data_IF_376680072176
#
_entry.id   IF_376680072176
#
_cell.length_a   1.000
_cell.length_b   1.000
_cell.length_c   1.000
_cell.angle_alpha   90.00
_cell.angle_beta   90.00
_cell.angle_gamma   90.00
#
_symmetry.space_group_name_H-M   'P 1'
#
loop_
_entity.id
_entity.type
_entity.pdbx_description
1 polymer ?
#
# COMPACT_ATOMS: atom_id res chain seq x y z
N UNK A 1 -6.64 -39.18 -27.12
CA UNK A 1 -6.81 -39.36 -25.68
C UNK A 1 -5.46 -40.39 -24.95
N UNK A 2 -5.12 -39.53 -24.20
CA UNK A 2 -3.68 -39.90 -23.44
C UNK A 2 -3.97 -39.73 -22.16
N UNK A 3 -3.85 -41.33 -21.64
CA UNK A 3 -4.12 -41.17 -19.91
C UNK A 3 -3.44 -40.31 -18.99
N UNK A 4 -3.59 -39.93 -18.07
CA UNK A 4 -3.79 -39.97 -16.67
C UNK A 4 -2.69 -39.70 -15.87
N UNK A 5 -2.01 -38.46 -15.56
CA UNK A 5 -1.01 -37.84 -15.10
C UNK A 5 -2.01 -36.83 -14.92
N UNK A 6 -1.14 -36.95 -12.99
CA UNK A 6 -2.40 -34.67 -13.07
C UNK A 6 -1.32 -34.01 -13.19
N UNK A 7 -2.01 -33.06 -13.84
CA UNK A 7 -1.11 -32.04 -14.72
C UNK A 7 -0.57 -31.27 -13.23
N UNK A 8 0.45 -30.69 -13.30
CA UNK A 8 1.11 -29.39 -12.38
C UNK A 8 -0.04 -28.34 -12.12
N UNK A 9 0.18 -27.59 -11.60
CA UNK A 9 -0.80 -26.38 -11.51
C UNK A 9 0.12 -25.26 -12.12
N UNK A 10 0.99 -25.05 -12.37
CA UNK A 10 1.69 -24.77 -13.80
C UNK A 10 1.07 -24.57 -15.01
N UNK A 11 1.67 -26.12 -15.11
CA UNK A 11 1.02 -26.75 -16.55
C UNK A 11 -0.57 -26.43 -16.60
N UNK A 12 -1.28 -26.63 -15.29
CA UNK A 12 -2.76 -25.95 -15.60
C UNK A 12 -3.09 -24.54 -15.83
N UNK A 13 -2.43 -24.00 -15.13
CA UNK A 13 -2.06 -22.45 -15.23
C UNK A 13 -1.76 -22.10 -16.65
N UNK A 14 -0.66 -22.53 -17.16
CA UNK A 14 -0.18 -22.31 -18.48
C UNK A 14 -1.31 -22.75 -19.95
N UNK A 15 -2.16 -23.71 -19.63
CA UNK A 15 -3.36 -23.92 -20.38
C UNK A 15 -4.10 -23.32 -20.62
N UNK A 16 -4.58 -22.54 -19.05
CA UNK A 16 -5.66 -21.89 -19.01
C UNK A 16 -4.85 -20.48 -19.64
N UNK A 17 -4.09 -19.68 -19.73
CA UNK A 17 -3.44 -18.71 -19.98
C UNK A 17 -3.75 -18.82 -21.45
N UNK A 18 -3.29 -19.56 -22.03
CA UNK A 18 -3.25 -19.79 -23.49
C UNK A 18 -4.61 -19.90 -24.45
N UNK A 19 -5.71 -20.30 -23.59
CA UNK A 19 -7.19 -20.46 -23.77
C UNK A 19 -7.90 -19.20 -23.39
N UNK A 20 -7.65 -18.72 -22.89
CA UNK A 20 -8.34 -17.49 -22.38
C UNK A 20 -7.66 -16.23 -23.02
N UNK A 21 -6.65 -16.30 -23.50
CA UNK A 21 -5.79 -15.31 -24.00
C UNK A 21 -5.06 -14.04 -23.31
N UNK A 22 -5.34 -14.62 -21.59
CA UNK A 22 -4.93 -12.74 -21.00
C UNK A 22 -3.67 -12.86 -20.66
N UNK A 23 -2.62 -12.77 -21.75
CA UNK A 23 -1.36 -12.52 -21.99
C UNK A 23 -0.97 -11.16 -22.05
N UNK A 24 0.21 -10.71 -21.14
CA UNK A 24 1.03 -9.13 -21.39
C UNK A 24 1.03 -9.25 -22.26
N UNK A 25 1.18 -7.82 -22.65
CA UNK A 25 2.07 -7.45 -24.11
C UNK A 25 3.36 -7.56 -23.70
N UNK A 26 3.60 -7.17 -25.38
CA UNK A 26 5.20 -7.64 -24.77
C UNK A 26 6.11 -7.12 -24.25
N UNK A 27 6.23 -5.46 -24.87
CA UNK A 27 6.10 -4.55 -24.17
C UNK A 27 6.38 -3.55 -22.64
N UNK A 28 4.71 -4.22 -22.14
CA UNK A 28 4.66 -4.23 -20.72
C UNK A 28 5.52 -5.37 -19.63
N UNK A 29 5.59 -6.49 -20.41
CA UNK A 29 7.09 -7.50 -19.46
C UNK A 29 8.04 -6.76 -19.98
N UNK A 30 8.61 -6.34 -21.10
CA UNK A 30 10.09 -5.21 -21.00
C UNK A 30 9.65 -4.33 -19.78
N UNK A 31 8.95 -3.16 -19.62
CA UNK A 31 8.85 -2.47 -18.73
C UNK A 31 9.12 -2.89 -17.30
N UNK A 32 8.33 -4.20 -16.63
CA UNK A 32 8.33 -5.06 -15.70
C UNK A 32 9.53 -5.75 -15.42
N UNK A 33 10.21 -6.30 -16.38
CA UNK A 33 11.49 -7.03 -16.39
C UNK A 33 12.72 -5.44 -16.10
N UNK A 34 12.66 -4.45 -16.73
CA UNK A 34 13.33 -3.20 -16.45
C UNK A 34 12.99 -3.16 -15.30
N UNK A 35 12.19 -2.52 -14.76
CA UNK A 35 11.62 -2.59 -12.72
C UNK A 35 12.07 -3.52 -11.91
N UNK A 36 12.10 -4.93 -12.46
CA UNK A 36 12.82 -6.04 -11.33
C UNK A 36 14.20 -5.42 -11.56
N UNK A 37 15.21 -5.23 -11.95
CA UNK A 37 16.34 -4.69 -11.94
C UNK A 37 17.22 -4.24 -10.93
N UNK A 38 16.08 -3.75 -10.29
CA UNK A 38 16.08 -2.30 -9.27
C UNK A 38 14.99 -2.71 -7.90
N UNK A 39 13.87 -3.52 -7.96
CA UNK A 39 13.35 -4.31 -7.02
C UNK A 39 13.77 -4.06 -5.47
N UNK A 40 14.77 -4.88 -5.58
CA UNK A 40 15.35 -4.92 -4.16
C UNK A 40 15.88 -3.82 -3.20
N UNK A 41 16.54 -3.16 -4.23
CA UNK A 41 16.89 -1.86 -3.48
C UNK A 41 15.46 -0.65 -3.13
N UNK A 42 14.74 -0.39 -4.05
CA UNK A 42 13.10 0.13 -4.26
C UNK A 42 12.60 -0.35 -2.81
N UNK A 43 12.47 -1.56 -2.51
CA UNK A 43 11.82 -2.43 -1.67
C UNK A 43 11.75 -2.22 -0.15
N UNK A 44 13.64 -1.87 -0.47
CA UNK A 44 13.95 -1.93 0.74
C UNK A 44 14.25 -0.48 1.44
N UNK A 45 14.62 0.14 0.73
CA UNK A 45 14.32 1.55 1.32
C UNK A 45 12.54 2.33 1.73
N UNK A 46 11.54 2.01 0.44
CA UNK A 46 10.54 1.85 0.37
C UNK A 46 10.05 1.67 1.92
N UNK A 47 10.20 0.41 2.03
CA UNK A 47 10.12 -0.09 3.26
C UNK A 47 10.42 0.54 4.49
N UNK A 48 11.83 1.17 4.60
CA UNK A 48 12.08 1.68 5.70
C UNK A 48 11.74 3.13 6.04
N UNK A 49 11.60 3.99 5.10
CA UNK A 49 10.84 5.18 5.37
C UNK A 49 9.24 4.65 5.70
N UNK A 50 8.57 3.56 5.14
CA UNK A 50 7.66 3.63 5.84
C UNK A 50 7.37 3.13 7.24
N UNK A 51 8.13 2.31 7.49
CA UNK A 51 8.48 2.28 8.79
C UNK A 51 8.57 3.19 9.97
N UNK A 52 9.62 3.87 9.37
CA UNK A 52 9.50 5.51 10.03
C UNK A 52 8.36 6.22 10.09
N UNK A 53 7.73 6.86 8.98
CA UNK A 53 6.67 7.11 9.17
C UNK A 53 5.38 6.78 9.71
N UNK A 54 5.53 5.58 9.71
CA UNK A 54 4.59 4.48 10.93
C UNK A 54 4.54 4.89 12.44
N UNK A 55 5.80 5.00 12.86
CA UNK A 55 6.56 5.28 13.97
C UNK A 55 5.84 6.85 14.56
N UNK A 56 6.31 7.67 13.50
CA UNK A 56 5.86 8.99 13.81
C UNK A 56 4.09 9.66 13.71
N UNK A 57 3.66 8.48 13.29
CA UNK A 57 2.66 8.93 12.88
C UNK A 57 1.11 8.47 13.61
N UNK A 58 1.62 8.07 14.50
CA UNK A 58 0.81 8.23 16.75
C UNK A 58 1.06 9.45 16.66
N UNK A 59 1.97 10.31 16.79
CA UNK A 59 2.07 11.07 17.24
C UNK A 59 1.30 12.51 16.46
N UNK A 60 0.59 12.46 15.56
CA UNK A 60 -0.21 12.90 14.69
C UNK A 60 -1.56 13.86 15.27
N UNK A 61 -1.82 14.80 15.53
CA UNK A 61 -2.75 15.39 16.56
C UNK A 61 -4.79 14.64 15.78
N UNK A 62 -4.45 13.81 14.62
CA UNK A 62 -5.55 13.40 13.85
C UNK A 62 -5.47 11.92 14.00
N UNK A 63 -4.67 11.36 14.44
CA UNK A 63 -4.71 9.76 14.39
C UNK A 63 -4.95 9.11 15.31
N UNK A 64 -5.78 8.45 15.12
CA UNK A 64 -6.10 7.08 16.50
C UNK A 64 -5.52 5.88 16.61
N UNK A 65 -5.02 5.70 15.19
CA UNK A 65 -4.54 4.06 15.09
C UNK A 65 -3.92 3.98 14.10
N UNK A 66 -2.72 3.59 13.94
CA UNK A 66 -1.64 3.20 12.78
C UNK A 66 -1.63 1.69 13.01
N UNK A 67 -1.76 1.20 11.17
CA UNK A 67 -2.08 -0.21 11.11
C UNK A 67 -0.77 -0.25 9.80
N UNK A 68 0.78 -0.71 10.99
CA UNK A 68 1.27 -1.46 9.72
C UNK A 68 2.06 -2.40 10.87
N UNK A 69 2.69 -3.81 10.07
CA UNK A 69 3.01 -4.78 10.45
C UNK A 69 4.68 -4.40 11.21
N UNK A 70 5.50 -3.85 10.73
CA UNK A 70 6.68 -3.56 11.73
C UNK A 70 6.68 -2.42 12.92
N UNK A 71 5.58 -2.08 13.47
CA UNK A 71 5.01 -1.38 14.99
C UNK A 71 4.69 -2.97 15.48
N UNK A 72 5.59 -2.72 16.76
CA UNK A 72 5.43 -3.64 18.22
C UNK A 72 4.28 -3.83 18.61
N UNK A 73 3.30 -2.57 18.37
CA UNK A 73 2.03 -2.53 19.07
C UNK A 73 0.92 -3.62 17.87
N UNK A 74 1.25 -3.83 16.62
CA UNK A 74 0.67 -4.28 16.01
C UNK A 74 0.15 -5.86 15.81
N UNK A 75 -1.00 -6.26 16.05
CA UNK A 75 -1.59 -7.79 16.19
C UNK A 75 -0.34 -8.64 15.97
N UNK A 76 0.03 -8.69 14.27
CA UNK A 76 0.40 -9.16 13.52
C UNK A 76 2.62 -9.19 13.67
N UNK A 77 2.57 -8.64 14.14
CA UNK A 77 3.92 -7.58 14.45
C UNK A 77 5.21 -9.37 14.49
N UNK A 78 4.98 -10.10 15.48
CA UNK A 78 5.45 -11.40 15.85
C UNK A 78 5.44 -12.24 14.76
N UNK A 79 4.58 -12.27 14.02
CA UNK A 79 4.59 -12.86 12.79
C UNK A 79 5.46 -12.56 11.51
N UNK A 80 5.06 -11.42 10.98
CA UNK A 80 5.31 -10.35 10.38
C UNK A 80 6.95 -10.58 10.40
N UNK A 81 7.76 -10.51 11.50
CA UNK A 81 9.01 -10.82 11.49
C UNK A 81 9.78 -11.88 11.54
N UNK A 82 8.88 -13.20 11.76
CA UNK A 82 9.29 -14.35 11.79
C UNK A 82 9.64 -14.81 10.02
N UNK A 83 8.45 -14.22 9.14
CA UNK A 83 8.45 -14.22 7.55
C UNK A 83 8.90 -13.53 6.51
N UNK A 84 9.06 -12.30 7.37
CA UNK A 84 9.24 -11.00 6.21
C UNK A 84 10.78 -10.54 6.65
N UNK A 85 11.04 -10.34 4.94
CA UNK A 85 12.70 -9.59 5.46
C UNK A 85 12.50 -8.04 5.55
N UNK A 86 11.40 -7.43 5.73
CA UNK A 86 10.99 -6.09 5.63
C UNK A 86 9.94 -5.96 5.57
N UNK A 87 9.03 -5.17 5.77
CA UNK A 87 7.37 -4.36 6.82
C UNK A 87 6.35 -3.97 5.62
N UNK A 88 7.07 -3.84 4.26
CA UNK A 88 6.68 -3.49 3.06
C UNK A 88 6.34 -1.93 3.06
N UNK A 89 5.36 -1.72 2.29
CA UNK A 89 5.46 0.28 1.92
C UNK A 89 4.13 0.57 1.99
N UNK A 90 3.14 0.01 2.52
CA UNK A 90 2.17 0.46 2.65
C UNK A 90 1.78 0.75 4.35
N UNK A 91 1.13 1.71 4.96
CA UNK A 91 0.77 2.39 5.72
C UNK A 91 -0.23 2.85 6.04
N UNK A 92 -1.58 2.12 6.78
CA UNK A 92 -2.76 2.92 7.11
C UNK A 92 -3.27 3.06 8.52
N UNK A 93 -3.60 5.03 8.52
CA UNK A 93 -3.74 5.28 9.22
C UNK A 93 -5.47 5.69 9.29
N UNK A 94 -6.07 5.18 11.24
CA UNK A 94 -7.16 5.99 11.41
C UNK A 94 -7.27 7.30 11.72
N UNK A 95 -8.04 7.98 11.25
CA UNK A 95 -8.10 9.41 11.80
C UNK A 95 -9.18 9.57 12.67
N UNK A 96 -9.66 10.53 13.02
CA UNK A 96 -10.44 10.91 14.16
C UNK A 96 -11.95 11.47 13.68
N UNK A 97 -11.59 11.35 12.54
CA UNK A 97 -13.22 11.13 11.25
C UNK A 97 -13.00 10.95 10.10
N UNK A 98 -14.09 10.85 9.05
CA UNK A 98 -14.08 10.68 7.90
C UNK A 98 -13.70 11.81 7.51
N UNK A 99 -13.88 13.23 7.77
CA UNK A 99 -13.72 14.64 7.37
C UNK A 99 -12.19 15.03 7.33
N UNK A 100 -10.99 14.58 8.83
CA UNK A 100 -9.86 14.43 8.53
C UNK A 100 -9.66 13.46 7.51
N UNK A 101 -9.87 11.98 7.38
CA UNK A 101 -9.33 10.77 6.53
C UNK A 101 -9.29 11.92 4.88
N UNK A 102 -10.52 12.20 4.94
CA UNK A 102 -10.57 12.69 3.46
C UNK A 102 -9.50 14.01 3.24
N UNK A 103 -9.99 15.14 3.96
CA UNK A 103 -8.68 16.76 4.29
C UNK A 103 -7.79 16.05 4.57
N UNK A 104 -6.97 15.21 4.84
CA UNK A 104 -5.38 15.13 4.84
C UNK A 104 -5.22 14.60 3.57
N UNK A 105 -5.90 13.26 3.16
CA UNK A 105 -5.76 12.80 1.19
C UNK A 105 -6.01 13.99 0.24
N UNK A 106 -6.28 15.34 0.62
CA UNK A 106 -6.58 16.35 -0.41
C UNK A 106 -5.48 17.56 -0.16
N UNK A 107 -4.82 17.58 1.14
CA UNK A 107 -3.97 18.86 2.00
C UNK A 107 -2.42 18.33 1.27
N UNK A 108 -1.89 17.06 0.88
CA UNK A 108 -0.67 16.96 0.97
C UNK A 108 -0.41 17.11 -0.30
N UNK A 109 1.14 17.63 -0.23
CA UNK A 109 1.55 18.22 -1.86
C UNK A 109 2.71 17.33 -2.36
N UNK A 110 3.32 16.55 -1.48
CA UNK A 110 4.40 14.85 -1.92
C UNK A 110 3.44 13.92 -2.41
N UNK A 111 2.26 13.17 -1.16
CA UNK A 111 1.96 12.28 -1.65
C UNK A 111 1.00 12.62 -2.47
N UNK A 112 0.94 12.04 -3.60
CA UNK A 112 -0.26 12.43 -4.77
C UNK A 112 -1.67 11.47 -4.18
N UNK A 113 -2.45 11.99 -4.92
CA UNK A 113 -4.20 11.47 -4.14
C UNK A 113 -3.88 11.23 -5.51
N UNK A 114 -4.29 9.34 -5.39
CA UNK A 114 -4.52 8.13 -6.34
C UNK A 114 -4.45 6.91 -6.40
N UNK A 115 -4.99 5.92 -6.49
CA UNK A 115 -5.00 4.48 -6.79
C UNK A 115 -3.96 3.99 -6.82
N UNK A 116 -3.67 2.62 -6.64
CA UNK A 116 -2.45 1.68 -6.59
C UNK A 116 -1.80 1.97 -5.48
N UNK A 117 -0.33 1.79 -5.83
CA UNK A 117 0.84 1.48 -4.90
C UNK A 117 1.93 0.61 -5.13
N UNK A 118 2.81 0.68 -4.52
CA UNK A 118 4.80 0.05 -5.05
C UNK A 118 5.15 0.81 -6.17
N UNK A 119 4.97 2.08 -6.62
CA UNK A 119 5.47 2.82 -7.17
C UNK A 119 6.48 3.55 -6.82
N UNK A 120 7.27 4.56 -7.61
CA UNK A 120 8.34 4.91 -6.84
C UNK A 120 8.18 6.68 -5.86
N UNK A 121 7.15 7.25 -6.76
CA UNK A 121 6.52 7.70 -6.18
C UNK A 121 5.41 7.45 -4.95
N UNK A 122 4.91 8.27 -3.67
CA UNK A 122 4.43 8.01 -2.54
C UNK A 122 2.67 8.55 -2.92
N UNK A 123 1.72 7.64 -2.59
CA UNK A 123 0.59 7.81 -3.13
C UNK A 123 -0.41 7.98 -1.65
N UNK A 124 -1.36 8.46 -1.67
CA UNK A 124 -2.09 8.61 -0.13
C UNK A 124 -3.48 8.72 -1.20
N UNK A 125 -4.43 7.71 -0.13
CA UNK A 125 -6.11 7.44 -0.29
C UNK A 125 -6.94 7.28 0.58
N UNK A 126 -8.17 7.78 0.57
CA UNK A 126 -8.87 7.16 1.16
C UNK A 126 -9.70 6.76 0.74
N UNK A 127 -9.26 4.85 1.37
CA UNK A 127 -10.10 3.55 0.75
C UNK A 127 -11.50 3.50 0.64
N UNK A 128 -12.29 4.02 1.26
CA UNK A 128 -13.65 3.76 1.72
C UNK A 128 -14.78 4.45 0.37
N UNK A 129 -14.04 5.58 -0.44
CA UNK A 129 -14.25 6.53 -1.68
C UNK A 129 -13.72 6.10 -2.73
N UNK A 130 -13.04 5.31 -2.35
CA UNK A 130 -12.27 4.79 -3.85
C UNK A 130 -11.86 3.63 -4.06
N UNK A 131 -10.35 2.99 -3.81
CA UNK A 131 -10.18 1.36 -4.17
C UNK A 131 -11.26 0.32 -3.98
N UNK A 132 -11.82 0.61 -2.53
CA UNK A 132 -13.44 0.10 -1.64
C UNK A 132 -14.63 0.50 -1.74
N UNK A 133 -14.48 1.26 -2.81
CA UNK A 133 -16.44 2.43 -2.58
C UNK A 133 -16.73 1.02 -3.26
N UNK A 134 -16.62 -0.22 -3.91
CA UNK A 134 -17.59 -1.10 -4.24
C UNK A 134 -18.04 -1.96 -3.47
N UNK A 135 -17.39 -1.96 -2.17
CA UNK A 135 -17.17 -2.93 -0.97
C UNK A 135 -18.34 -2.21 0.23
N UNK A 136 -18.84 -0.92 0.22
CA UNK A 136 -19.75 -0.21 0.72
C UNK A 136 -20.91 -1.57 1.28
N UNK A 137 -21.10 -1.23 2.28
CA UNK A 137 -22.34 -2.75 3.27
C UNK A 137 -21.98 -3.87 3.08
N UNK A 138 -20.89 -4.24 2.17
CA UNK A 138 -20.43 -5.79 2.74
C UNK A 138 -19.90 -5.91 3.47
N UNK A 139 -19.56 -7.42 3.98
CA UNK A 139 -18.67 -7.75 4.96
C UNK A 139 -17.24 -7.62 4.96
N UNK A 140 -16.77 -6.75 3.53
CA UNK A 140 -15.52 -6.75 3.33
C UNK A 140 -15.26 -4.54 3.21
N UNK A 141 -16.66 -4.38 3.77
CA UNK A 141 -16.18 -2.91 3.88
C UNK A 141 -15.24 -1.95 4.18
N UNK A 142 -14.60 -1.50 4.57
CA UNK A 142 -13.47 -0.53 5.20
C UNK A 142 -14.14 0.51 5.80
N UNK A 143 -13.65 1.27 6.75
CA UNK A 143 -13.92 2.27 7.44
C UNK A 143 -13.54 3.38 6.98
N UNK A 144 -14.61 4.47 7.22
CA UNK A 144 -14.30 5.69 6.24
C UNK A 144 -13.84 6.45 6.80
N UNK A 145 -13.10 6.13 8.14
CA UNK A 145 -11.88 7.00 8.61
C UNK A 145 -10.83 6.59 8.48
N UNK A 146 -10.45 5.96 7.35
CA UNK A 146 -9.26 5.62 7.25
C UNK A 146 -8.10 5.97 6.07
N UNK A 147 -7.33 6.18 6.39
CA UNK A 147 -6.37 6.54 4.81
C UNK A 147 -5.51 5.78 5.00
N UNK A 148 -4.66 5.09 3.72
CA UNK A 148 -3.87 4.54 2.88
C UNK A 148 -2.71 5.15 2.40
N UNK A 149 -1.42 5.15 2.95
CA UNK A 149 -0.16 5.55 2.36
C UNK A 149 0.84 4.51 1.08
N UNK A 150 0.90 4.94 0.56
CA UNK A 150 1.82 4.08 -0.14
C UNK A 150 3.14 4.57 -0.09
N UNK A 151 4.21 4.70 0.57
CA UNK A 151 5.28 5.18 0.55
C UNK A 151 6.30 5.11 -0.54
N UNK A 152 6.78 5.66 -1.35
CA UNK A 152 7.73 5.69 -2.23
C UNK A 152 8.76 6.14 -1.84
N UNK A 153 10.13 6.57 -2.65
CA UNK A 153 11.39 6.98 -2.33
C UNK A 153 11.88 7.96 -1.83
N UNK A 154 10.79 9.14 -1.91
CA UNK A 154 11.19 10.39 -1.78
C UNK A 154 11.91 10.38 -0.75
N UNK A 155 12.81 11.67 0.03
CA UNK A 155 13.57 11.78 1.55
C UNK A 155 12.09 11.97 2.62
N UNK A 156 12.66 10.82 3.87
CA UNK A 156 11.36 10.47 4.60
C UNK A 156 11.31 11.35 5.21
N UNK A 157 11.88 12.53 5.38
CA UNK A 157 11.70 13.73 6.45
C UNK A 157 10.72 14.59 5.28
N UNK A 158 10.76 14.55 3.95
CA UNK A 158 9.86 15.75 3.38
C UNK A 158 8.62 15.08 3.21
N UNK A 159 8.43 13.81 3.35
CA UNK A 159 7.55 12.78 3.37
C UNK A 159 7.08 13.24 4.84
N UNK A 160 7.61 13.27 5.54
CA UNK A 160 7.26 13.93 7.43
C UNK A 160 6.29 14.60 7.40
N UNK A 161 7.25 15.83 7.12
CA UNK A 161 6.28 17.69 6.97
C UNK A 161 5.58 17.35 6.22
N UNK A 162 4.97 16.66 5.37
CA UNK A 162 4.09 17.28 4.32
C UNK A 162 3.22 16.18 4.90
N UNK A 163 2.90 15.21 5.51
CA UNK A 163 2.34 14.66 6.50
C UNK A 163 1.70 15.84 7.74
N UNK A 164 2.76 15.89 8.24
CA UNK A 164 2.69 16.95 9.64
C UNK A 164 1.58 18.28 9.18
N UNK A 165 1.82 18.91 7.71
CA UNK A 165 1.16 19.94 7.54
C UNK A 165 0.21 19.53 6.80
N UNK A 166 -0.54 18.46 6.57
CA UNK A 166 -1.72 17.90 6.13
C UNK A 166 -3.14 17.95 7.17
N UNK A 167 -2.06 17.18 8.76
CA UNK A 167 -2.92 16.96 9.51
C UNK A 167 -3.15 18.48 10.34
N UNK A 168 -2.03 19.17 10.16
CA UNK A 168 -2.06 20.45 11.14
C UNK A 168 -3.29 21.62 10.24
N UNK A 169 -3.50 21.35 9.28
CA UNK A 169 -4.33 21.64 8.42
C UNK A 169 -5.55 21.23 8.23
N UNK A 170 -6.22 20.19 8.48
CA UNK A 170 -7.22 19.01 8.94
C UNK A 170 -7.66 19.42 9.78
N UNK A 171 -7.36 19.48 11.48
CA UNK A 171 -7.76 19.36 12.62
C UNK A 171 -8.27 21.20 12.60
N UNK A 172 -8.28 21.36 11.73
CA UNK A 172 -9.09 23.50 12.50
C UNK A 172 -10.04 23.64 11.21
#
# INVERSE_FOLDING_TARGET
MGAGGSRSVADELAWLRNAVGAVPGPFDVWLAHRGLKSLRVRALAASASALEIARRASALPGVVDVLYPGLDAHPGHDLATRQMDAFGVVVSLRCTSAEVARAVCERTRLFALAVSLGAVESLIEHPASMTHATKAGSAQEVPDDLVRLSVGLEDVEDLWADLQQAFAGASG
#
